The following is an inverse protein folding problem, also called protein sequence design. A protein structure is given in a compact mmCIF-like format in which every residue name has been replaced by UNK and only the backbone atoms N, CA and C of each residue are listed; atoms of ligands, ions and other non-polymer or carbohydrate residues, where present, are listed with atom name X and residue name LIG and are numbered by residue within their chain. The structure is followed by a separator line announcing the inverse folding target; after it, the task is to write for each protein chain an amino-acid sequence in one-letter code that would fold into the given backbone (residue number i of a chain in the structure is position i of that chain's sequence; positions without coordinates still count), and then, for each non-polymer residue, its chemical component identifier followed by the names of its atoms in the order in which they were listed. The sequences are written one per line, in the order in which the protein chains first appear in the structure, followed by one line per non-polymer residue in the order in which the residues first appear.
data_IF_634723672444
#
_entry.id   IF_634723672444
#
_cell.length_a   1.000
_cell.length_b   1.000
_cell.length_c   1.000
_cell.angle_alpha   90.00
_cell.angle_beta   90.00
_cell.angle_gamma   90.00
#
_symmetry.space_group_name_H-M   'P 1'
#
loop_
_entity.id
_entity.type
_entity.pdbx_description
1 polymer ?
#
# COMPACT_ATOMS: atom_id res chain seq x y z
N UNK A 1 5.11 36.32 -9.82
CA UNK A 1 3.85 35.41 -10.69
C UNK A 1 4.05 34.57 -8.80
N UNK A 2 2.77 34.14 -8.48
CA UNK A 2 2.19 32.82 -7.70
C UNK A 2 3.14 31.80 -7.73
N UNK A 3 3.97 31.19 -7.16
CA UNK A 3 5.00 30.22 -7.32
C UNK A 3 4.04 28.68 -7.18
N UNK A 4 4.17 27.96 -8.17
CA UNK A 4 3.25 27.27 -8.78
C UNK A 4 3.68 25.48 -7.76
N UNK A 5 2.55 25.03 -7.66
CA UNK A 5 2.50 23.80 -6.93
C UNK A 5 2.55 22.70 -8.54
N UNK A 6 4.01 21.92 -8.33
CA UNK A 6 4.56 20.91 -9.30
C UNK A 6 4.14 19.57 -8.45
N UNK A 7 3.24 18.64 -9.34
CA UNK A 7 2.75 17.46 -9.17
C UNK A 7 4.41 16.40 -9.81
N UNK A 8 4.73 15.55 -9.11
CA UNK A 8 5.57 14.53 -9.49
C UNK A 8 5.41 13.09 -9.17
N UNK A 9 4.92 12.28 -10.42
CA UNK A 9 4.02 11.21 -9.99
C UNK A 9 4.88 10.09 -10.75
N UNK A 10 5.36 9.35 -9.60
CA UNK A 10 6.24 8.09 -10.09
C UNK A 10 5.69 6.98 -10.63
N UNK A 11 5.49 6.19 -11.56
CA UNK A 11 4.93 5.04 -11.76
C UNK A 11 5.90 4.06 -12.68
N UNK A 12 6.06 2.94 -12.15
CA UNK A 12 7.02 2.01 -13.04
C UNK A 12 7.67 0.82 -12.14
N UNK A 13 8.38 0.21 -12.34
CA UNK A 13 9.58 -0.52 -11.91
C UNK A 13 8.99 -1.73 -11.24
N UNK A 14 7.42 -2.44 -11.71
CA UNK A 14 7.13 -3.57 -11.38
C UNK A 14 7.69 -5.16 -12.33
N UNK A 15 7.69 -5.84 -11.85
CA UNK A 15 8.13 -7.49 -12.25
C UNK A 15 7.28 -7.79 -13.43
N UNK A 16 8.00 -8.81 -14.04
CA UNK A 16 7.00 -9.24 -15.51
C UNK A 16 6.38 -10.39 -15.36
N UNK A 17 6.07 -11.06 -14.46
CA UNK A 17 5.22 -12.14 -13.82
C UNK A 17 3.72 -11.98 -14.37
N UNK A 18 2.33 -12.30 -14.84
CA UNK A 18 1.36 -12.24 -15.61
C UNK A 18 0.84 -11.71 -13.65
N UNK A 19 0.74 -12.13 -12.91
CA UNK A 19 0.24 -11.29 -11.38
C UNK A 19 1.05 -10.37 -11.32
N UNK A 20 2.39 -9.88 -11.47
CA UNK A 20 2.93 -8.79 -11.44
C UNK A 20 2.60 -8.04 -12.24
N UNK A 21 2.04 -7.87 -13.53
CA UNK A 21 1.82 -7.16 -14.84
C UNK A 21 0.62 -6.54 -14.32
N UNK A 22 -0.58 -7.44 -13.96
CA UNK A 22 -1.99 -7.23 -12.79
C UNK A 22 -1.91 -5.86 -12.33
N UNK A 23 -0.61 -6.11 -11.38
CA UNK A 23 -0.85 -4.94 -10.41
C UNK A 23 -0.19 -3.46 -10.93
N UNK A 24 0.54 -3.38 -12.12
CA UNK A 24 0.78 -2.77 -12.54
C UNK A 24 -0.01 -2.28 -13.23
N UNK A 25 -1.00 -3.03 -13.77
CA UNK A 25 -2.07 -2.38 -14.54
C UNK A 25 -3.00 -1.49 -13.91
N UNK A 26 -2.88 -2.20 -12.36
CA UNK A 26 -4.15 -1.25 -11.21
C UNK A 26 -3.05 -0.06 -10.99
N UNK A 27 -1.77 0.04 -10.90
CA UNK A 27 -1.10 0.92 -10.44
C UNK A 27 -1.15 2.34 -11.91
N UNK A 28 -1.14 1.76 -12.97
CA UNK A 28 -1.22 2.96 -14.03
C UNK A 28 -2.96 3.43 -14.43
N UNK A 29 -3.87 2.41 -13.85
CA UNK A 29 -5.29 2.43 -13.44
C UNK A 29 -5.59 3.92 -12.54
N UNK A 30 -5.52 3.32 -11.03
CA UNK A 30 -5.12 4.39 -10.20
C UNK A 30 -4.35 6.01 -10.58
N UNK A 31 -3.01 5.67 -11.00
CA UNK A 31 -2.30 6.91 -11.07
C UNK A 31 -3.10 7.87 -11.69
N UNK A 32 -3.91 7.13 -12.90
CA UNK A 32 -4.22 8.34 -14.14
C UNK A 32 -5.92 8.74 -13.44
N UNK A 33 -6.65 7.82 -12.76
CA UNK A 33 -7.34 8.36 -11.82
C UNK A 33 -7.11 9.69 -10.60
N UNK A 34 -5.98 9.46 -9.84
CA UNK A 34 -5.39 10.01 -9.60
C UNK A 34 -5.35 11.65 -10.24
N UNK A 35 -4.49 11.60 -11.29
CA UNK A 35 -3.58 12.31 -12.19
C UNK A 35 -4.87 13.78 -12.05
N UNK A 36 -6.16 12.76 -13.18
CA UNK A 36 -7.52 13.32 -12.99
C UNK A 36 -7.78 13.99 -12.28
N UNK A 37 -7.41 13.62 -11.19
CA UNK A 37 -8.35 14.55 -10.23
C UNK A 37 -7.82 15.38 -9.74
N UNK A 38 -6.51 15.41 -9.53
CA UNK A 38 -5.45 16.33 -8.88
C UNK A 38 -4.92 17.30 -9.62
N UNK A 39 -4.84 17.45 -11.08
CA UNK A 39 -5.83 18.54 -12.56
C UNK A 39 -6.81 19.00 -11.82
N UNK A 40 -7.70 18.47 -11.74
CA UNK A 40 -9.55 19.54 -11.52
C UNK A 40 -9.36 19.95 -10.40
N UNK A 41 -8.75 20.17 -9.80
CA UNK A 41 -8.87 21.27 -8.40
C UNK A 41 -7.78 22.27 -8.73
N UNK A 42 -7.61 22.78 -10.04
CA UNK A 42 -6.86 24.07 -10.72
C UNK A 42 -5.70 24.07 -9.40
N UNK A 43 -4.99 23.33 -8.95
CA UNK A 43 -3.87 24.12 -7.83
C UNK A 43 -2.53 23.68 -8.26
N UNK A 44 -2.87 22.71 -9.18
CA UNK A 44 -1.56 22.46 -9.78
C UNK A 44 -0.70 22.62 -10.75
N UNK A 45 0.05 23.66 -10.85
CA UNK A 45 0.60 24.23 -11.96
C UNK A 45 1.00 23.69 -13.11
N UNK A 46 1.89 22.36 -13.03
CA UNK A 46 2.54 21.61 -14.02
C UNK A 46 2.19 20.52 -13.19
N UNK A 47 1.98 19.16 -13.76
CA UNK A 47 2.04 17.54 -13.85
C UNK A 47 3.06 16.86 -14.55
N UNK A 48 4.29 16.30 -14.28
CA UNK A 48 5.05 15.72 -14.35
C UNK A 48 4.72 14.04 -14.20
N UNK A 49 4.66 13.34 -15.29
CA UNK A 49 4.94 11.56 -15.24
C UNK A 49 5.89 11.07 -14.95
N UNK A 50 6.54 10.32 -14.23
CA UNK A 50 7.81 9.38 -14.65
C UNK A 50 7.33 8.32 -14.52
N UNK A 51 8.10 7.57 -15.65
CA UNK A 51 8.19 6.45 -15.82
C UNK A 51 8.65 5.25 -16.60
N UNK A 52 8.94 4.08 -16.32
CA UNK A 52 9.48 3.46 -17.70
C UNK A 52 9.21 2.67 -18.75
N UNK A 53 8.00 2.76 -18.74
CA UNK A 53 6.52 2.34 -19.57
C UNK A 53 5.98 3.70 -21.20
N UNK A 54 6.90 3.42 -21.78
CA UNK A 54 6.33 4.03 -22.77
C UNK A 54 5.38 4.16 -22.96
N UNK A 55 4.84 2.77 -23.66
CA UNK A 55 3.43 2.43 -24.08
C UNK A 55 2.21 3.31 -23.49
N UNK A 56 2.89 3.02 -22.01
CA UNK A 56 1.66 3.87 -21.02
C UNK A 56 1.75 5.13 -21.07
N UNK A 57 2.87 5.88 -21.21
CA UNK A 57 3.27 7.43 -21.52
C UNK A 57 2.52 7.84 -22.51
N UNK A 58 2.85 7.28 -23.28
CA UNK A 58 2.15 7.30 -24.68
C UNK A 58 0.31 7.45 -24.99
N UNK A 59 -0.18 6.67 -23.83
CA UNK A 59 -1.51 7.20 -23.46
C UNK A 59 -1.94 8.36 -22.70
N UNK A 60 -1.19 9.14 -21.94
CA UNK A 60 -0.97 10.20 -21.53
C UNK A 60 -1.17 11.54 -22.28
N UNK A 61 -0.93 11.17 -23.49
CA UNK A 61 -0.39 12.75 -24.98
C UNK A 61 -2.20 13.14 -25.13
N UNK A 62 -2.94 13.01 -24.37
CA UNK A 62 -4.36 13.90 -24.32
C UNK A 62 -4.82 14.22 -22.95
N UNK A 63 -3.64 14.73 -21.74
CA UNK A 63 -3.78 14.96 -20.67
C UNK A 63 -3.10 16.13 -20.47
N UNK A 64 -3.08 17.32 -19.46
CA UNK A 64 -1.99 18.63 -19.76
C UNK A 64 -0.75 17.67 -18.64
N UNK A 65 -0.16 17.09 -19.26
CA UNK A 65 1.36 16.41 -18.30
C UNK A 65 2.10 16.06 -19.13
N UNK A 66 3.10 16.33 -18.33
CA UNK A 66 4.57 16.31 -19.46
C UNK A 66 4.66 14.74 -18.60
N UNK A 67 5.48 13.90 -20.24
CA UNK A 67 6.04 12.56 -19.37
C UNK A 67 7.08 12.27 -19.25
N UNK A 68 7.88 11.95 -18.33
CA UNK A 68 9.89 11.83 -18.44
C UNK A 68 9.76 10.51 -18.06
N UNK A 69 10.48 9.90 -19.26
CA UNK A 69 10.88 8.71 -18.89
C UNK A 69 11.85 8.36 -18.42
N UNK A 70 12.03 6.84 -17.72
CA UNK A 70 13.23 6.73 -16.58
C UNK A 70 14.22 6.54 -18.05
N UNK A 71 15.75 6.91 -17.89
CA UNK A 71 16.73 6.60 -18.64
C UNK A 71 16.53 5.24 -18.32
N UNK A 72 16.99 4.82 -19.51
CA UNK A 72 17.42 3.15 -20.58
C UNK A 72 18.48 2.58 -19.59
N UNK A 73 18.52 1.68 -18.76
CA UNK A 73 19.60 0.60 -19.06
C UNK A 73 20.47 0.96 -17.54
N UNK A 74 19.96 2.35 -16.63
CA UNK A 74 20.34 2.53 -15.65
C UNK A 74 19.72 1.86 -14.30
N UNK A 75 20.00 1.35 -13.30
CA UNK A 75 19.75 0.91 -12.16
C UNK A 75 18.92 1.90 -11.41
N UNK A 76 17.47 2.18 -11.35
CA UNK A 76 16.78 2.79 -11.11
C UNK A 76 17.00 3.62 -9.35
N UNK A 77 16.96 4.59 -9.17
CA UNK A 77 16.80 4.80 -7.86
C UNK A 77 16.33 6.24 -7.11
N UNK A 78 15.64 5.57 -6.27
CA UNK A 78 14.34 7.09 -6.26
C UNK A 78 14.76 8.18 -5.96
N UNK A 79 15.30 8.42 -4.93
CA UNK A 79 15.55 9.86 -4.19
C UNK A 79 16.27 10.75 -5.60
N UNK A 80 17.71 9.96 -6.31
CA UNK A 80 18.06 10.33 -7.13
C UNK A 80 17.30 11.18 -8.06
N UNK A 81 16.23 10.22 -8.77
CA UNK A 81 15.02 10.50 -9.39
C UNK A 81 14.35 11.15 -9.14
N UNK A 82 13.90 11.25 -7.94
CA UNK A 82 13.01 12.68 -7.44
C UNK A 82 13.77 13.97 -7.85
N UNK A 83 15.15 13.94 -7.15
CA UNK A 83 16.02 15.41 -6.91
C UNK A 83 15.99 15.71 -7.94
N UNK A 84 16.45 14.41 -9.43
CA UNK A 84 16.48 15.27 -10.64
C UNK A 84 15.23 15.95 -11.25
N UNK A 85 13.69 15.14 -10.77
CA UNK A 85 13.06 15.91 -11.22
C UNK A 85 12.72 17.08 -10.65
N UNK A 86 12.95 17.56 -9.82
CA UNK A 86 13.14 18.59 -8.20
C UNK A 86 13.88 19.83 -9.41
N UNK A 87 15.11 19.30 -9.62
CA UNK A 87 16.20 20.41 -9.96
C UNK A 87 15.78 21.21 -11.45
N UNK A 88 15.26 19.51 -12.36
CA UNK A 88 14.78 19.72 -13.58
C UNK A 88 13.43 20.97 -13.87
N UNK A 89 12.59 21.02 -12.87
CA UNK A 89 11.28 21.57 -13.54
C UNK A 89 11.43 22.79 -12.14
N UNK A 90 13.06 23.42 -12.06
CA UNK A 90 13.04 24.27 -10.50
C UNK A 90 11.61 24.00 -9.65
N UNK A 91 11.43 22.98 -9.19
CA UNK A 91 10.34 22.91 -8.22
C UNK A 91 10.37 23.71 -6.80
N UNK A 92 9.88 24.23 -6.47
CA UNK A 92 9.82 24.85 -5.03
C UNK A 92 8.46 24.01 -4.20
N UNK A 93 7.64 24.23 -4.96
CA UNK A 93 6.38 23.87 -3.88
C UNK A 93 6.50 22.11 -4.85
N UNK A 94 6.61 20.90 -4.18
CA UNK A 94 6.38 19.64 -4.64
C UNK A 94 5.19 18.64 -4.33
N UNK A 95 4.20 18.08 -5.13
CA UNK A 95 3.43 17.16 -4.42
C UNK A 95 4.27 15.85 -5.10
N UNK A 96 4.58 14.26 -4.54
CA UNK A 96 5.10 13.45 -4.67
C UNK A 96 4.32 12.98 -4.36
N UNK A 97 3.69 11.62 -5.67
CA UNK A 97 2.93 10.37 -4.46
C UNK A 97 3.64 9.41 -6.23
N UNK A 98 3.37 8.13 -5.47
CA UNK A 98 3.42 7.08 -6.43
C UNK A 98 1.87 6.59 -6.95
N UNK A 99 1.55 5.99 -8.25
CA UNK A 99 0.81 5.57 -8.83
C UNK A 99 -0.38 4.75 -8.18
N UNK A 100 0.15 4.22 -6.80
CA UNK A 100 -0.76 3.62 -6.26
C UNK A 100 -0.93 3.61 -4.82
N UNK A 101 -0.52 4.91 -4.73
CA UNK A 101 -0.19 5.06 -2.71
C UNK A 101 -1.72 6.00 -2.42
N UNK A 102 -2.66 6.65 -2.98
CA UNK A 102 -4.00 7.22 -2.33
C UNK A 102 -4.58 6.83 -3.20
N UNK A 103 -5.38 6.04 -3.85
CA UNK A 103 -6.70 4.98 -4.49
C UNK A 103 -7.71 5.65 -4.18
N UNK A 104 -7.72 6.05 -2.39
CA UNK A 104 -9.06 6.29 -2.20
C UNK A 104 -9.10 7.65 -1.37
N UNK A 105 -7.75 8.64 -1.54
CA UNK A 105 -8.06 9.57 -0.88
C UNK A 105 -9.24 10.92 -1.94
N UNK A 106 -9.82 11.43 -1.41
CA UNK A 106 -11.02 12.22 -2.26
C UNK A 106 -10.58 13.54 -3.05
N UNK A 107 -11.41 14.10 -3.16
CA UNK A 107 -11.44 15.10 -4.05
C UNK A 107 -10.72 16.60 -3.07
N UNK A 108 -11.75 16.67 -1.73
CA UNK A 108 -12.15 17.32 -0.70
C UNK A 108 -10.78 17.92 -0.18
N UNK A 109 -10.01 16.33 0.58
CA UNK A 109 -9.27 15.94 1.08
C UNK A 109 -7.59 16.51 0.00
N UNK A 110 -7.77 16.71 -1.32
CA UNK A 110 -6.55 16.81 -2.21
C UNK A 110 -6.16 18.15 -1.94
N UNK A 111 -7.66 18.97 -1.83
CA UNK A 111 -7.95 20.20 -2.16
C UNK A 111 -7.37 20.87 -1.17
N UNK A 112 -7.59 20.61 0.29
CA UNK A 112 -7.13 21.02 1.65
C UNK A 112 -5.82 20.66 1.26
N UNK A 113 -5.40 19.96 1.06
CA UNK A 113 -3.76 19.32 1.30
C UNK A 113 -2.84 20.71 0.58
N UNK A 114 -3.50 20.82 -0.72
CA UNK A 114 -3.15 21.28 -1.64
C UNK A 114 -2.61 22.85 -1.25
N UNK A 115 -4.20 23.34 -0.58
CA UNK A 115 -4.05 24.98 0.10
C UNK A 115 -2.96 25.33 1.33
N UNK A 116 -3.11 23.85 1.65
CA UNK A 116 -2.36 24.23 2.93
C UNK A 116 -0.61 24.53 2.07
N UNK A 117 -0.44 23.23 1.36
CA UNK A 117 1.05 23.64 0.38
C UNK A 117 1.37 24.95 -0.07
N UNK A 118 0.16 25.40 -0.87
CA UNK A 118 0.06 26.49 -1.43
C UNK A 118 0.57 27.72 -0.79
N UNK A 119 -0.12 27.73 0.59
CA UNK A 119 -0.04 28.53 1.83
C UNK A 119 1.25 28.57 2.33
N UNK A 120 2.23 27.53 2.60
CA UNK A 120 2.98 27.58 3.19
C UNK A 120 4.65 27.94 2.44
N UNK A 121 5.43 28.53 3.58
CA UNK A 121 6.95 28.48 2.89
C UNK A 121 8.24 27.47 3.07
N UNK A 122 7.76 26.98 4.37
CA UNK A 122 8.22 25.69 5.12
C UNK A 122 7.23 24.59 5.33
N UNK A 123 6.74 23.13 4.54
CA UNK A 123 5.81 22.74 5.15
C UNK A 123 6.40 21.13 4.42
N UNK A 124 6.51 20.27 5.54
CA UNK A 124 6.03 18.86 5.26
C UNK A 124 4.64 18.52 5.70
N UNK A 125 3.78 17.52 4.31
CA UNK A 125 2.50 17.13 4.78
C UNK A 125 2.69 15.71 4.26
N UNK A 126 2.24 14.78 4.73
CA UNK A 126 2.37 13.43 4.16
C UNK A 126 0.95 12.40 4.80
N UNK A 127 0.78 11.13 4.64
CA UNK A 127 -0.05 10.34 4.74
C UNK A 127 0.40 9.91 6.17
N UNK A 128 2.01 9.68 6.04
CA UNK A 128 2.36 8.70 7.27
C UNK A 128 4.17 9.34 7.22
N UNK A 129 4.40 10.33 8.77
CA UNK A 129 5.56 10.85 9.03
C UNK A 129 6.64 9.60 8.76
N UNK A 130 6.56 8.45 9.19
CA UNK A 130 7.31 7.29 9.11
C UNK A 130 7.57 6.47 8.31
N UNK A 131 6.42 6.18 6.89
CA UNK A 131 6.63 5.68 6.29
C UNK A 131 5.64 6.30 5.11
N UNK A 132 6.31 7.17 4.17
CA UNK A 132 5.35 8.01 3.40
C UNK A 132 5.44 7.33 2.08
N UNK A 133 4.23 7.26 1.60
CA UNK A 133 3.76 6.94 0.32
C UNK A 133 3.48 8.21 -0.37
N UNK A 134 3.47 9.33 -0.30
CA UNK A 134 2.85 10.21 -0.91
C UNK A 134 3.54 11.38 -0.07
N UNK A 135 3.51 12.88 -0.54
CA UNK A 135 4.61 13.52 0.36
C UNK A 135 4.62 15.01 -0.64
N UNK A 136 3.77 15.96 0.08
CA UNK A 136 3.91 17.37 0.11
C UNK A 136 4.81 18.53 0.79
N UNK A 137 6.02 18.97 -0.32
CA UNK A 137 7.07 19.95 1.25
C UNK A 137 7.11 20.80 -0.07
N UNK A 138 7.30 21.64 0.84
CA UNK A 138 8.29 23.14 0.13
C UNK A 138 9.11 24.06 1.41
N UNK A 139 10.62 24.05 1.02
CA UNK A 139 11.36 24.54 -0.08
C UNK A 139 12.07 23.46 -1.20
N UNK A 140 11.23 22.87 -1.98
CA UNK A 140 11.80 20.98 -2.31
C UNK A 140 13.16 21.56 -3.13
N UNK A 141 13.89 22.81 -3.96
CA UNK A 141 14.66 22.88 -3.94
C UNK A 141 16.09 22.77 -3.26
N UNK A 142 15.64 23.52 -2.09
CA UNK A 142 16.68 23.96 -0.74
C UNK A 142 17.03 21.56 -0.54
N UNK A 143 15.73 20.85 -0.62
CA UNK A 143 15.90 19.54 0.52
C UNK A 143 16.42 18.70 -1.18
N UNK A 144 16.57 18.70 -2.02
CA UNK A 144 17.71 18.24 -3.18
C UNK A 144 18.83 17.42 -2.29
N UNK A 145 19.79 17.51 -1.71
CA UNK A 145 21.00 17.07 -1.05
C UNK A 145 19.95 15.96 0.06
N UNK A 146 19.42 15.87 0.88
CA UNK A 146 18.82 15.19 1.09
C UNK A 146 17.60 14.00 0.37
N UNK A 147 16.55 14.55 -0.30
CA UNK A 147 16.17 13.89 -0.77
C UNK A 147 16.79 12.55 -1.62
N UNK A 148 18.01 12.89 -2.73
CA UNK A 148 18.83 12.29 -3.25
C UNK A 148 19.66 10.96 -2.35
N UNK A 149 19.73 10.83 -0.74
CA UNK A 149 20.24 9.92 -0.22
C UNK A 149 19.51 8.75 -0.47
N UNK A 150 18.06 8.79 -0.89
CA UNK A 150 16.66 8.40 -0.60
C UNK A 150 16.81 7.18 -1.32
N UNK A 151 16.65 5.52 -0.76
CA UNK A 151 16.65 4.70 -1.96
C UNK A 151 14.94 4.59 -2.29
N UNK A 152 14.53 4.71 -1.41
CA UNK A 152 12.45 4.53 -1.49
C UNK A 152 12.38 6.08 -1.07
N UNK A 153 11.17 6.18 -0.90
CA UNK A 153 10.15 7.04 -0.48
C UNK A 153 9.61 6.88 1.44
N UNK A 154 9.74 5.59 1.82
CA UNK A 154 9.21 5.57 3.19
C UNK A 154 9.85 6.39 3.94
N UNK A 155 11.55 7.04 3.86
CA UNK A 155 11.97 7.90 5.09
C UNK A 155 11.64 9.40 4.96
N UNK A 156 11.24 9.66 3.37
CA UNK A 156 11.27 10.78 3.12
C UNK A 156 10.80 11.98 3.70
N UNK A 157 9.55 11.78 4.08
CA UNK A 157 8.85 12.73 5.73
C UNK A 157 9.41 12.77 6.83
N UNK A 158 10.00 11.94 7.18
CA UNK A 158 10.89 12.15 8.31
C UNK A 158 12.09 12.72 8.32
N UNK A 159 12.70 12.25 7.42
CA UNK A 159 14.31 12.94 7.05
C UNK A 159 14.18 14.41 6.88
N UNK A 160 13.31 15.00 5.87
CA UNK A 160 12.88 16.40 5.28
C UNK A 160 12.37 16.81 6.77
N UNK A 161 11.64 16.77 7.72
CA UNK A 161 11.58 17.21 9.03
C UNK A 161 12.47 17.11 10.09
N UNK A 162 12.76 15.81 10.38
CA UNK A 162 14.10 15.71 11.03
C UNK A 162 15.40 16.41 11.02
N UNK A 163 16.23 16.12 9.62
CA UNK A 163 17.08 16.42 9.12
C UNK A 163 16.84 18.29 8.25
N UNK A 164 16.20 18.33 7.80
CA UNK A 164 15.55 19.18 6.69
C UNK A 164 15.08 20.24 7.55
N UNK A 165 14.49 20.26 8.37
CA UNK A 165 14.04 21.02 9.86
C UNK A 165 12.84 21.48 9.27
N UNK A 166 11.97 20.86 8.67
CA UNK A 166 10.41 20.91 8.03
C UNK A 166 9.32 21.01 8.98
N UNK A 167 8.77 21.82 9.22
CA UNK A 167 7.37 21.43 10.25
C UNK A 167 6.61 20.62 9.13
N UNK A 168 6.78 19.50 10.61
CA UNK A 168 5.76 18.10 10.48
C UNK A 168 4.64 18.22 10.02
N UNK A 169 3.60 18.12 9.53
CA UNK A 169 2.06 17.62 9.76
C UNK A 169 1.85 16.15 9.08
N UNK A 170 1.43 15.16 9.28
CA UNK A 170 0.68 14.13 8.94
C UNK A 170 -0.55 13.98 9.39
N UNK A 171 -1.70 13.20 8.41
CA UNK A 171 -2.95 13.33 8.27
C UNK A 171 -3.45 12.02 9.46
N UNK A 172 -4.04 11.87 9.85
CA UNK A 172 -5.02 10.75 10.77
C UNK A 172 -5.11 9.50 9.54
N UNK A 173 -4.91 8.29 10.54
CA UNK A 173 -5.03 7.30 9.87
C UNK A 173 -6.58 6.78 9.51
N UNK A 174 -6.37 6.62 8.39
CA UNK A 174 -8.00 6.31 8.00
C UNK A 174 -7.81 5.20 6.47
N UNK A 175 -8.68 4.78 5.94
CA UNK A 175 -8.10 4.00 5.02
C UNK A 175 -7.20 4.59 3.57
N UNK A 176 -8.20 5.71 3.27
CA UNK A 176 -8.17 7.24 2.46
C UNK A 176 -6.65 7.40 2.53
N UNK A 177 -6.36 7.66 3.66
CA UNK A 177 -4.46 7.99 3.92
C UNK A 177 -3.45 6.90 3.96
N UNK A 178 -3.84 5.53 4.25
CA UNK A 178 -3.09 4.34 4.47
C UNK A 178 -3.39 3.11 3.53
N UNK A 179 -4.37 3.11 2.49
CA UNK A 179 -3.83 1.95 1.53
C UNK A 179 -3.74 2.34 0.18
N UNK A 180 -3.30 1.58 0.17
CA UNK A 180 -2.09 1.38 -1.12
C UNK A 180 -2.49 0.21 -1.70
N UNK A 181 -1.79 -0.08 -2.60
CA UNK A 181 -2.34 -1.00 -3.80
C UNK A 181 -0.98 -2.44 -4.09
N UNK A 182 -0.59 -2.45 -3.21
CA UNK A 182 0.90 -3.65 -3.25
C UNK A 182 1.13 -4.93 -3.65
N UNK A 183 -0.36 -5.04 -3.05
CA UNK A 183 -0.38 -7.23 -3.45
C UNK A 183 -1.62 -7.08 -3.88
N UNK A 184 -1.70 -8.24 -4.51
CA UNK A 184 -2.88 -9.39 -5.37
C UNK A 184 -3.99 -9.03 -4.82
N UNK A 185 -3.70 -9.13 -2.99
CA UNK A 185 -4.99 -9.09 -1.86
C UNK A 185 -5.52 -7.50 -2.22
N UNK A 186 -4.67 -6.56 -2.38
CA UNK A 186 -4.88 -5.26 -2.26
C UNK A 186 -5.88 -5.35 -3.13
N UNK A 187 -6.02 -5.28 -4.59
CA UNK A 187 -6.96 -5.66 -5.48
C UNK A 187 -8.05 -6.11 -5.29
N UNK A 188 -7.92 -6.91 -4.30
CA UNK A 188 -9.32 -7.51 -3.95
C UNK A 188 -9.89 -7.07 -3.20
N UNK A 189 -9.47 -6.45 -1.97
CA UNK A 189 -10.05 -5.59 -0.86
C UNK A 189 -10.65 -4.11 -1.92
N UNK A 190 -9.68 -3.24 -2.92
CA UNK A 190 -10.20 -2.28 -3.59
C UNK A 190 -11.51 -2.68 -4.29
N UNK A 191 -11.41 -3.61 -4.72
CA UNK A 191 -12.69 -4.11 -5.75
C UNK A 191 -14.07 -4.02 -4.86
N UNK A 192 -13.58 -4.30 -3.44
CA UNK A 192 -14.98 -4.16 -2.41
C UNK A 192 -15.08 -2.97 -1.78
N UNK A 193 -14.32 -1.64 -2.25
CA UNK A 193 -14.73 -0.18 -1.42
C UNK A 193 -15.81 0.28 -2.51
N UNK A 194 -16.68 1.08 -2.32
CA UNK A 194 -17.59 1.28 -3.22
C UNK A 194 -17.38 2.85 -3.59
N UNK A 195 -16.81 3.77 -3.51
CA UNK A 195 -15.99 5.12 -3.88
C UNK A 195 -15.09 4.99 -4.46
N UNK A 196 -14.20 3.69 -4.86
CA UNK A 196 -13.42 3.34 -6.04
C UNK A 196 -13.64 4.65 -7.38
N UNK A 197 -12.89 4.89 -7.62
CA UNK A 197 -12.18 6.36 -9.00
C UNK A 197 -12.88 5.14 -10.51
N UNK A 198 -13.08 5.85 -11.92
CA UNK A 198 -13.99 5.03 -12.76
C UNK A 198 -12.65 3.99 -13.04
N UNK A 199 -11.68 4.48 -13.80
CA UNK A 199 -10.39 3.90 -14.80
C UNK A 199 -9.76 2.32 -13.37
N UNK A 200 -9.62 2.70 -12.27
CA UNK A 200 -9.16 1.50 -11.62
C UNK A 200 -10.76 0.80 -11.38
N UNK A 201 -11.50 1.42 -11.02
CA UNK A 201 -13.07 0.26 -10.90
C UNK A 201 -12.68 -0.76 -12.15
N UNK A 202 -12.83 0.14 -13.29
CA UNK A 202 -12.80 -0.38 -14.53
C UNK A 202 -11.88 -1.80 -14.74
N UNK A 203 -11.17 -1.25 -14.32
CA UNK A 203 -9.56 -2.15 -14.36
C UNK A 203 -9.99 -3.39 -13.56
N UNK A 204 -10.42 -3.39 -12.30
CA UNK A 204 -10.72 -4.46 -11.21
C UNK A 204 -12.02 -5.38 -12.04
N UNK A 205 -12.61 -4.84 -11.89
CA UNK A 205 -14.38 -5.37 -12.56
C UNK A 205 -13.70 -6.30 -14.22
N UNK A 206 -12.46 -6.06 -14.57
CA UNK A 206 -12.13 -6.70 -16.06
C UNK A 206 -10.99 -7.97 -15.08
N UNK A 207 -10.85 -8.22 -13.86
CA UNK A 207 -9.79 -9.02 -13.81
C UNK A 207 -10.35 -10.42 -13.43
N UNK A 208 -11.56 -10.67 -13.33
CA UNK A 208 -12.61 -11.61 -13.20
C UNK A 208 -11.82 -12.83 -11.98
N UNK A 209 -11.52 -12.04 -10.72
CA UNK A 209 -10.17 -12.35 -9.86
C UNK A 209 -11.90 -12.76 -8.53
N UNK A 210 -11.48 -14.32 -7.76
CA UNK A 210 -13.22 -13.94 -6.65
C UNK A 210 -11.71 -14.54 -5.60
N UNK A 211 -12.34 -14.03 -4.44
CA UNK A 211 -11.85 -14.65 -3.00
C UNK A 211 -12.64 -14.72 -2.16
N UNK A 212 -13.08 -16.03 -1.81
CA UNK A 212 -14.30 -16.99 -1.13
C UNK A 212 -13.64 -16.43 0.18
N UNK A 213 -12.20 -16.44 0.51
CA UNK A 213 -11.88 -15.91 1.66
C UNK A 213 -11.38 -14.57 2.08
N UNK A 214 -12.04 -13.58 1.24
CA UNK A 214 -12.46 -12.09 1.74
C UNK A 214 -14.17 -12.02 2.03
N UNK A 215 -14.41 -12.99 1.41
CA UNK A 215 -15.92 -13.25 0.99
C UNK A 215 -16.54 -13.37 2.55
N UNK A 216 -15.78 -14.59 3.06
CA UNK A 216 -16.04 -15.24 4.58
C UNK A 216 -16.00 -14.19 5.57
N UNK A 217 -14.85 -13.31 5.55
CA UNK A 217 -14.23 -12.91 6.35
C UNK A 217 -15.16 -11.30 6.66
N UNK A 218 -15.89 -10.92 5.45
CA UNK A 218 -16.67 -10.33 5.13
C UNK A 218 -17.99 -10.31 5.73
N UNK A 219 -18.39 -11.78 5.59
CA UNK A 219 -19.73 -12.33 6.70
C UNK A 219 -19.61 -12.50 7.51
N UNK A 220 -18.53 -12.77 8.56
CA UNK A 220 -18.43 -13.00 9.33
C UNK A 220 -18.25 -11.42 10.52
N UNK A 221 -17.50 -10.53 9.60
CA UNK A 221 -17.91 -8.86 9.69
C UNK A 221 -19.00 -8.75 10.46
N UNK A 222 -20.28 -8.73 9.52
CA UNK A 222 -21.17 -8.72 9.04
C UNK A 222 -22.49 -9.76 10.61
N UNK A 223 -21.58 -10.42 11.03
CA UNK A 223 -22.25 -11.51 12.07
C UNK A 223 -22.32 -11.13 13.25
N UNK A 224 -23.58 -10.65 13.90
CA UNK A 224 -23.90 -10.68 15.11
C UNK A 224 -22.92 -11.16 16.16
N UNK A 225 -22.22 -10.83 16.48
CA UNK A 225 -21.04 -11.93 17.96
C UNK A 225 -20.05 -13.20 16.93
N UNK A 226 -20.09 -12.52 15.41
CA UNK A 226 -18.57 -12.44 15.01
C UNK A 226 -17.88 -12.58 15.76
N UNK A 227 -16.52 -13.42 15.28
CA UNK A 227 -15.23 -13.46 15.88
C UNK A 227 -14.12 -13.49 14.57
N UNK A 228 -12.94 -12.57 14.92
CA UNK A 228 -12.25 -12.76 13.72
C UNK A 228 -10.76 -12.35 14.43
N UNK A 229 -9.84 -13.04 13.79
CA UNK A 229 -8.23 -13.06 14.49
C UNK A 229 -7.69 -12.31 13.34
N UNK A 230 -6.90 -11.70 13.87
CA UNK A 230 -5.53 -10.22 13.34
C UNK A 230 -4.13 -10.95 13.69
N UNK A 231 -3.54 -11.25 12.55
CA UNK A 231 -2.01 -11.73 12.56
C UNK A 231 -1.22 -11.48 11.63
N UNK A 232 -0.01 -10.50 12.31
CA UNK A 232 1.19 -10.18 12.01
C UNK A 232 1.27 -8.50 12.30
N UNK A 233 1.72 -7.83 11.29
CA UNK A 233 1.85 -6.84 11.53
C UNK A 233 0.73 -5.13 11.90
N UNK A 234 -0.02 -5.90 12.69
CA UNK A 234 -1.34 -5.27 12.79
C UNK A 234 -0.85 -3.70 13.18
N UNK A 235 -2.20 -2.81 12.52
CA UNK A 235 -2.35 -1.61 12.78
C UNK A 235 -3.37 -1.36 14.11
N UNK A 236 -2.48 -0.03 15.29
CA UNK A 236 -3.61 -0.29 16.25
C UNK A 236 -4.64 0.46 15.66
N UNK A 237 -4.13 1.33 15.11
CA UNK A 237 -5.52 2.09 14.27
C UNK A 237 -6.84 1.33 13.36
N UNK A 238 -5.87 0.49 12.91
CA UNK A 238 -6.76 -0.53 11.89
C UNK A 238 -8.01 -1.13 12.47
N UNK A 239 -7.66 -2.25 13.69
CA UNK A 239 -8.21 -2.96 14.61
C UNK A 239 -9.23 -2.60 15.83
N UNK A 240 -8.92 -0.65 15.85
CA UNK A 240 -9.58 -0.10 16.50
C UNK A 240 -10.29 0.38 16.17
N UNK A 241 -10.45 0.23 14.28
CA UNK A 241 -11.54 1.09 13.67
C UNK A 241 -12.77 -0.66 13.55
N UNK A 242 -11.70 -1.69 13.45
CA UNK A 242 -12.73 -3.09 13.45
C UNK A 242 -13.67 -3.30 14.24
N UNK A 243 -13.07 -2.89 15.52
CA UNK A 243 -13.88 -2.90 16.99
C UNK A 243 -14.88 -2.44 17.22
N UNK A 244 -15.20 -0.86 16.64
CA UNK A 244 -15.78 -0.20 16.83
C UNK A 244 -17.14 -0.04 16.26
N UNK A 245 -16.08 -0.81 14.42
CA UNK A 245 -17.25 -0.65 13.41
C UNK A 245 -18.60 -2.20 13.76
N UNK A 246 -17.55 -3.19 14.34
CA UNK A 246 -18.48 -4.57 14.12
C UNK A 246 -18.30 -5.17 15.45
N UNK A 247 -19.31 -6.08 15.27
CA UNK A 247 -19.60 -6.75 17.08
C UNK A 247 -18.96 -7.95 17.01
N UNK A 248 -17.77 -8.16 16.56
CA UNK A 248 -17.12 -9.22 16.38
C UNK A 248 -15.95 -9.02 17.66
N UNK A 249 -15.58 -10.28 18.29
CA UNK A 249 -14.84 -10.62 18.97
C UNK A 249 -13.72 -10.70 18.61
N UNK A 250 -12.95 -10.10 18.74
CA UNK A 250 -11.48 -9.42 17.71
C UNK A 250 -10.31 -9.84 18.64
N UNK A 251 -9.34 -10.97 18.02
CA UNK A 251 -8.25 -11.41 18.52
C UNK A 251 -6.76 -10.80 17.73
N UNK A 252 -6.02 -10.32 18.65
CA UNK A 252 -5.06 -10.22 17.77
C UNK A 252 -3.67 -10.70 18.27
N UNK A 253 -2.75 -10.94 17.42
CA UNK A 253 -1.39 -11.21 17.21
C UNK A 253 -0.75 -10.28 16.65
N UNK A 254 0.03 -9.33 17.56
CA UNK A 254 0.50 -8.11 17.08
C UNK A 254 2.11 -8.42 16.98
N UNK A 255 3.61 -8.90 15.64
CA UNK A 255 4.52 -9.03 15.79
C UNK A 255 4.83 -8.30 14.66
N UNK A 256 6.60 -7.94 15.09
CA UNK A 256 6.83 -7.43 13.70
C UNK A 256 6.77 -5.78 13.27
N UNK A 257 5.69 -5.27 14.01
CA UNK A 257 5.81 -4.23 12.87
C UNK A 257 6.50 -3.09 12.89
N UNK A 258 7.16 -3.15 11.37
CA UNK A 258 8.02 -2.27 11.12
C UNK A 258 9.60 -2.86 10.62
N UNK A 259 9.17 -4.26 10.83
CA UNK A 259 10.65 -4.85 10.84
C UNK A 259 11.21 -4.92 9.31
N UNK A 260 10.56 -4.61 8.11
CA UNK A 260 11.79 -4.16 6.66
C UNK A 260 11.81 -2.96 7.11
N UNK A 261 11.45 -1.46 7.63
CA UNK A 261 12.24 -0.49 7.51
C UNK A 261 13.29 -0.57 8.84
N UNK A 262 13.04 -1.39 9.25
CA UNK A 262 14.31 -1.19 10.60
C UNK A 262 15.49 -2.05 9.89
N UNK A 263 15.41 -2.76 9.12
CA UNK A 263 16.53 -4.22 8.09
C UNK A 263 16.56 -5.00 8.99
N UNK A 264 15.44 -5.29 9.74
CA UNK A 264 15.49 -6.53 10.48
C UNK A 264 14.94 -7.70 9.79
N UNK A 265 13.91 -7.73 8.87
CA UNK A 265 14.03 -8.71 8.01
C UNK A 265 15.45 -9.28 7.23
N UNK A 266 16.03 -8.10 6.64
CA UNK A 266 16.98 -8.52 6.17
C UNK A 266 17.84 -8.97 6.47
N UNK A 267 18.07 -8.83 8.13
CA UNK A 267 19.15 -9.30 8.90
C UNK A 267 18.88 -10.64 9.73
N UNK A 268 17.91 -11.08 9.38
CA UNK A 268 16.92 -12.53 9.51
C UNK A 268 17.34 -12.46 11.17
N UNK A 269 16.42 -10.96 11.74
CA UNK A 269 16.31 -10.73 12.92
C UNK A 269 14.67 -10.57 13.33
N UNK A 270 13.78 -11.41 12.72
CA UNK A 270 12.84 -11.61 12.71
C UNK A 270 12.12 -12.13 13.88
N UNK A 271 11.43 -12.21 14.81
CA UNK A 271 10.94 -13.16 15.53
C UNK A 271 9.86 -13.17 16.08
N UNK A 272 8.64 -14.45 15.72
CA UNK A 272 7.48 -14.69 15.96
C UNK A 272 7.23 -15.87 16.45
N UNK A 273 6.09 -15.87 18.02
CA UNK A 273 6.04 -17.13 18.89
C UNK A 273 4.77 -17.39 17.96
N UNK A 274 4.32 -17.07 17.01
CA UNK A 274 2.92 -18.03 16.11
C UNK A 274 3.90 -18.90 15.35
N UNK A 275 5.03 -18.60 14.56
CA UNK A 275 5.86 -19.13 13.85
C UNK A 275 6.95 -19.96 14.95
N UNK A 276 7.00 -19.89 16.20
CA UNK A 276 7.31 -21.15 17.08
C UNK A 276 6.87 -21.61 17.37
N UNK A 277 5.36 -21.39 17.34
CA UNK A 277 3.95 -22.28 17.68
C UNK A 277 3.36 -23.22 16.30
N UNK A 278 4.43 -22.77 15.20
CA UNK A 278 3.80 -23.20 13.80
C UNK A 278 4.72 -24.25 13.77
N UNK A 279 6.23 -24.45 14.15
CA UNK A 279 6.76 -25.31 13.89
C UNK A 279 6.87 -26.38 14.99
N UNK A 280 6.19 -26.46 16.10
CA UNK A 280 5.98 -26.93 17.03
C UNK A 280 4.55 -28.11 16.85
N UNK A 281 3.51 -27.49 16.38
CA UNK A 281 2.60 -28.40 15.85
C UNK A 281 2.35 -28.46 14.62
N UNK A 282 3.20 -28.19 13.83
CA UNK A 282 3.11 -28.28 12.62
C UNK A 282 2.06 -27.60 11.73
N UNK A 283 1.96 -27.10 10.17
CA UNK A 283 1.54 -26.55 9.41
C UNK A 283 -0.37 -26.79 9.67
N UNK A 284 -0.62 -28.24 9.05
CA UNK A 284 -2.20 -28.15 9.10
C UNK A 284 -3.02 -28.37 10.50
N UNK A 285 -2.27 -28.16 11.63
CA UNK A 285 -2.81 -28.46 13.27
C UNK A 285 -2.70 -27.47 13.68
N UNK A 286 -1.89 -26.40 13.04
CA UNK A 286 -1.97 -24.88 13.22
C UNK A 286 -3.15 -24.03 13.04
N UNK A 287 -3.32 -24.51 11.64
CA UNK A 287 -4.97 -23.81 10.86
C UNK A 287 -5.97 -24.83 12.02
N UNK A 288 -6.18 -25.69 12.07
CA UNK A 288 -6.88 -26.21 12.70
C UNK A 288 -7.21 -25.20 14.16
N UNK A 289 -5.97 -25.36 14.75
CA UNK A 289 -6.24 -24.93 16.39
C UNK A 289 -7.11 -23.21 15.98
N UNK A 290 -6.47 -22.33 14.93
CA UNK A 290 -6.83 -21.04 15.10
C UNK A 290 -8.27 -20.94 14.57
N UNK A 291 -8.77 -22.10 13.60
CA UNK A 291 -10.42 -22.34 13.35
C UNK A 291 -11.01 -22.29 14.85
N UNK A 292 -10.32 -23.50 15.78
CA UNK A 292 -11.45 -23.21 16.91
C UNK A 292 -11.50 -22.20 17.98
N UNK A 293 -10.74 -21.19 17.76
CA UNK A 293 -10.42 -19.49 18.52
C UNK A 293 -11.64 -18.53 17.70
N UNK A 294 -11.39 -18.62 16.31
CA UNK A 294 -12.29 -18.17 15.60
C UNK A 294 -13.46 -17.96 14.25
N UNK A 295 -14.05 -17.08 13.50
CA UNK A 295 -14.70 -17.19 12.68
C UNK A 295 -14.21 -16.91 11.20
N UNK A 296 -13.38 -16.29 11.40
CA UNK A 296 -12.50 -15.91 10.36
C UNK A 296 -10.85 -15.22 10.68
N UNK A 297 -10.19 -15.04 9.87
CA UNK A 297 -8.66 -14.54 10.59
C UNK A 297 -8.44 -13.86 8.69
N UNK A 298 -7.54 -12.61 9.56
CA UNK A 298 -6.59 -11.57 8.33
C UNK A 298 -5.44 -11.80 8.73
N UNK A 299 -4.82 -12.51 7.86
CA UNK A 299 -2.91 -12.94 8.06
C UNK A 299 -2.14 -12.77 7.33
N UNK A 300 -1.48 -11.70 7.77
CA UNK A 300 0.12 -10.85 7.18
C UNK A 300 1.59 -12.24 7.27
N UNK A 301 1.48 -13.06 6.24
CA UNK A 301 1.96 -14.28 6.60
C UNK A 301 3.61 -13.71 6.34
N UNK A 302 3.95 -12.58 5.79
CA UNK A 302 4.92 -12.02 5.95
C UNK A 302 6.00 -12.55 7.23
N UNK A 303 5.21 -12.20 8.19
CA UNK A 303 6.14 -11.87 10.01
C UNK A 303 6.56 -14.00 9.72
N UNK A 304 5.73 -14.31 9.23
CA UNK A 304 5.96 -16.23 9.24
C UNK A 304 7.25 -16.46 8.82
N UNK A 305 7.73 -16.33 7.32
CA UNK A 305 8.43 -15.93 6.58
C UNK A 305 9.75 -15.67 6.94
N UNK A 306 9.81 -14.46 7.12
CA UNK A 306 10.27 -13.97 7.81
C UNK A 306 11.42 -14.21 9.20
N UNK A 307 10.65 -14.54 10.14
CA UNK A 307 10.54 -15.22 11.67
C UNK A 307 11.57 -16.53 10.96
N UNK A 308 11.29 -17.55 10.28
CA UNK A 308 11.88 -18.31 9.35
C UNK A 308 12.75 -18.60 8.58
N UNK A 309 13.22 -17.31 8.14
CA UNK A 309 14.97 -16.62 7.48
C UNK A 309 14.12 -16.85 5.91
N UNK A 310 13.03 -16.95 5.77
CA UNK A 310 12.74 -17.38 5.00
C UNK A 310 12.03 -15.65 3.70
N UNK A 311 12.52 -15.81 2.29
CA UNK A 311 11.85 -14.19 2.10
C UNK A 311 11.74 -14.86 0.26
N UNK A 312 10.24 -15.84 0.12
CA UNK A 312 9.79 -16.11 -1.19
C UNK A 312 9.89 -14.77 -2.02
N UNK A 313 9.76 -14.95 -3.60
CA UNK A 313 9.88 -13.92 -4.62
C UNK A 313 8.57 -13.72 -4.51
N UNK A 314 8.85 -12.27 -5.34
CA UNK A 314 7.33 -11.44 -5.50
C UNK A 314 6.22 -12.36 -5.78
N UNK A 315 6.65 -13.46 -7.32
CA UNK A 315 5.73 -14.40 -7.64
C UNK A 315 5.10 -15.02 -6.60
N UNK A 316 5.82 -15.69 -5.64
CA UNK A 316 5.23 -17.01 -4.91
C UNK A 316 4.44 -16.50 -3.76
N UNK A 317 4.94 -15.50 -3.49
CA UNK A 317 3.95 -14.46 -2.45
C UNK A 317 2.34 -13.97 -2.82
N UNK A 318 3.23 -13.64 -4.13
CA UNK A 318 1.84 -13.21 -5.05
C UNK A 318 0.83 -14.38 -5.43
N UNK A 319 1.19 -15.28 -5.56
CA UNK A 319 0.30 -16.17 -5.81
C UNK A 319 0.11 -17.35 -4.88
N UNK A 320 0.66 -16.89 -3.75
CA UNK A 320 0.12 -17.55 -2.36
C UNK A 320 -1.13 -16.64 -1.69
N UNK A 321 -0.91 -15.52 -1.87
CA UNK A 321 -2.11 -14.06 -1.27
C UNK A 321 -3.22 -14.66 -1.85
N UNK A 322 -3.15 -15.09 -3.67
CA UNK A 322 -4.31 -15.12 -4.46
C UNK A 322 -4.58 -16.69 -4.69
N UNK A 323 -3.81 -17.84 -3.44
CA UNK A 323 -4.36 -18.91 -2.81
C UNK A 323 -4.24 -19.93 -4.58
N UNK A 324 -2.94 -19.67 -5.10
CA UNK A 324 -2.67 -20.55 -6.65
C UNK A 324 -1.27 -21.11 -5.98
N UNK A 325 -1.66 -21.87 -5.13
CA UNK A 325 -0.49 -22.55 -4.08
C UNK A 325 0.14 -23.76 -5.51
N UNK A 326 -0.46 -23.96 -6.33
CA UNK A 326 -0.12 -24.89 -7.48
C UNK A 326 1.19 -23.98 -8.26
N UNK A 327 0.96 -22.88 -8.08
CA UNK A 327 1.76 -21.95 -8.70
C UNK A 327 2.97 -21.45 -8.28
N UNK A 328 3.31 -21.49 -6.75
CA UNK A 328 4.19 -21.16 -5.80
C UNK A 328 5.49 -22.48 -5.66
N UNK A 329 6.58 -21.76 -6.56
CA UNK A 329 7.81 -22.68 -5.86
C UNK A 329 8.22 -22.90 -4.66
N UNK A 330 8.50 -22.11 -3.70
CA UNK A 330 8.58 -22.44 -2.22
C UNK A 330 8.19 -23.18 -2.01
N UNK A 331 8.57 -24.28 -1.18
CA UNK A 331 7.87 -25.51 -0.88
C UNK A 331 6.90 -25.27 0.89
N UNK A 332 7.95 -24.48 1.46
CA UNK A 332 6.96 -24.40 3.08
C UNK A 332 5.69 -23.58 3.13
N UNK A 333 5.88 -22.30 1.70
CA UNK A 333 4.78 -21.20 1.47
C UNK A 333 3.76 -22.01 0.37
N UNK A 334 4.11 -23.14 -0.30
CA UNK A 334 3.45 -23.84 -1.25
C UNK A 334 1.87 -24.44 0.15
N UNK A 335 2.42 -25.20 1.23
CA UNK A 335 1.95 -25.90 1.57
C UNK A 335 1.23 -25.45 2.82
N UNK A 336 1.72 -23.98 3.43
CA UNK A 336 1.03 -23.23 4.22
C UNK A 336 0.05 -22.71 3.51
N UNK A 337 0.08 -22.38 2.11
CA UNK A 337 -0.59 -22.03 1.08
C UNK A 337 -2.12 -22.78 1.34
N UNK A 338 -1.58 -24.03 0.92
CA UNK A 338 -2.54 -24.91 0.02
C UNK A 338 -3.77 -25.20 1.48
N UNK A 339 -2.76 -25.10 2.72
CA UNK A 339 -3.35 -25.71 4.31
C UNK A 339 -4.54 -24.68 5.08
N UNK A 340 -4.07 -23.10 4.15
CA UNK A 340 -4.52 -22.00 4.96
C UNK A 340 -6.29 -21.81 3.56
N UNK A 341 -6.03 -22.81 2.64
CA UNK A 341 -6.92 -22.86 1.76
C UNK A 341 -8.63 -23.80 1.82
N UNK A 342 -7.81 -24.90 2.54
CA UNK A 342 -8.40 -26.16 3.23
C UNK A 342 -8.30 -26.18 4.86
N UNK A 343 -8.76 -24.44 5.18
CA UNK A 343 -8.77 -24.43 7.17
C UNK A 343 -10.81 -24.51 6.77
N UNK A 344 -11.29 -24.87 8.74
CA UNK A 344 -12.69 -24.97 8.77
C UNK A 344 -13.14 -23.07 8.59
N UNK A 345 -11.97 -22.47 8.16
CA UNK A 345 -12.51 -20.86 8.81
C UNK A 345 -11.88 -20.43 7.57
N UNK A 346 -12.23 -19.15 7.12
CA UNK A 346 -11.62 -18.50 5.81
C UNK A 346 -10.66 -17.40 6.52
N UNK A 347 -9.75 -17.74 5.88
CA UNK A 347 -8.25 -17.26 5.98
C UNK A 347 -7.98 -16.38 4.73
N UNK A 348 -7.55 -14.98 5.06
CA UNK A 348 -7.27 -14.29 4.06
C UNK A 348 -5.36 -14.06 4.24
N UNK A 349 -4.69 -14.68 3.50
CA UNK A 349 -2.74 -14.18 3.35
C UNK A 349 -3.14 -13.53 2.76
N UNK A 350 -2.22 -12.73 3.09
CA UNK A 350 -1.50 -11.27 2.46
C UNK A 350 -0.45 -10.21 2.88
N UNK A 351 -0.10 -9.24 2.59
CA UNK A 351 1.20 -8.58 3.14
C UNK A 351 0.89 -7.78 4.60
N UNK A 352 1.15 -6.69 4.42
CA UNK A 352 0.72 -5.56 5.60
C UNK A 352 -0.60 -5.30 5.46
N UNK A 353 -1.15 -4.50 4.46
CA UNK A 353 -2.16 -3.69 3.90
C UNK A 353 -3.39 -4.98 4.57
N UNK A 354 -3.27 -5.81 4.62
CA UNK A 354 -4.84 -7.07 5.51
C UNK A 354 -4.95 -6.47 6.79
N UNK A 355 -3.61 -6.03 7.27
CA UNK A 355 -3.69 -6.05 8.73
C UNK A 355 -3.28 -4.48 8.66
N UNK A 356 -3.73 -3.45 8.10
CA UNK A 356 -3.73 -1.71 8.40
C UNK A 356 -4.36 -1.42 7.15
N UNK A 357 -4.03 -0.42 6.69
CA UNK A 357 -4.45 0.34 5.08
C UNK A 357 -6.00 -0.87 4.75
N UNK A 358 -5.56 -1.81 4.28
CA UNK A 358 -6.95 -2.91 3.38
C UNK A 358 -7.83 -3.38 4.55
N UNK A 359 -7.51 -3.13 5.96
CA UNK A 359 -8.03 -3.56 7.21
C UNK A 359 -9.15 -2.10 7.26
N UNK A 360 -8.51 -1.22 7.16
CA UNK A 360 -9.01 0.26 7.50
C UNK A 360 -9.94 -0.02 6.21
N UNK A 361 -9.64 -0.14 4.98
CA UNK A 361 -10.55 -0.20 3.49
C UNK A 361 -12.01 -0.86 3.78
N UNK A 362 -11.81 -2.12 4.16
CA UNK A 362 -12.93 -3.13 4.50
C UNK A 362 -13.89 -2.54 5.75
N UNK A 363 -13.43 -2.16 6.44
CA UNK A 363 -14.21 -1.20 7.81
C UNK A 363 -15.06 -0.25 7.36
N UNK A 364 -14.66 0.86 6.65
CA UNK A 364 -15.22 1.68 5.88
C UNK A 364 -16.04 1.26 4.96
N UNK A 365 -15.30 0.56 4.31
CA UNK A 365 -16.50 -0.37 3.15
C UNK A 365 -17.93 -0.83 4.03
N UNK A 366 -17.71 -1.78 5.20
CA UNK A 366 -18.98 -2.12 5.46
C UNK A 366 -19.66 -1.15 6.42
N UNK A 367 -18.97 -0.07 6.71
CA UNK A 367 -19.90 1.03 7.64
C UNK A 367 -20.60 2.00 6.50
N UNK A 368 -19.67 1.79 5.04
CA UNK A 368 -20.50 2.78 4.04
C UNK A 368 -21.87 1.65 3.81
N UNK A 369 -22.10 0.26 3.92
CA UNK A 369 -22.97 -0.83 3.40
C UNK A 369 -24.40 -0.95 4.55
N UNK A 370 -23.99 -0.55 5.66
CA UNK A 370 -24.83 -0.41 6.89
C UNK A 370 -25.60 0.66 6.57
#
# INVERSE_FOLDING_TARGET
MAEEIILLLLVGGRGQSEVERVLDGAHRAAARDLLELLLRTGLIGRAVVATDDLAWGDTLADTPVEVNFDPPGETFHFGRRLAELIERYNARRVLYSGGASAPLLNFERWAELLDRLEKADRLVITNNLHSCDWLGFTPANEMIPLVAQESSDNALAWILAHEGGLPAESFPASASTRFDLDTPVDLLIAQRYPHLRPRLRRFLDGLAWESPQLDGVLAEMAREGGSLTIVGRASAAAWAGLERATRCWVRVFAEERGMRASGRQERGEARSLLADYLELVGIENFFEELAELTGGVLFDNRVILAARGLWPSALDRFNSDLYRWDRVDEPFLRRFTQAAAEARVPVVLGGHSIVAGGLMALVESFESGQ
#
